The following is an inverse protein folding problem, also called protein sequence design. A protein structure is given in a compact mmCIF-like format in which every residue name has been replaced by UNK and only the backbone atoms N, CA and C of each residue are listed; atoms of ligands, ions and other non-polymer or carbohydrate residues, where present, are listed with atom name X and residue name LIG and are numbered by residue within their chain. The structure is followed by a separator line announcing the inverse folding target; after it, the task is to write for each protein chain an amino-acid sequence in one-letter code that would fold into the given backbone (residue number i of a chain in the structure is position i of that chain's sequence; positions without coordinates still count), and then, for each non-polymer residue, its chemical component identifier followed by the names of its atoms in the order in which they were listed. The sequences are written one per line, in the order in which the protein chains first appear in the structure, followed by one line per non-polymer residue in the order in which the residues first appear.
data_IF_751866951714
#
_entry.id   IF_751866951714
#
_cell.length_a   1.000
_cell.length_b   1.000
_cell.length_c   1.000
_cell.angle_alpha   90.00
_cell.angle_beta   90.00
_cell.angle_gamma   90.00
#
_symmetry.space_group_name_H-M   'P 1'
#
loop_
_entity.id
_entity.type
_entity.pdbx_description
1 polymer ?
#
# COMPACT_ATOMS: atom_id res chain seq x y z
N UNK A 1 -35.17 56.49 -5.00
CA UNK A 1 -34.72 54.91 -4.65
C UNK A 1 -33.42 54.85 -5.49
N UNK A 2 -32.16 54.30 -5.50
CA UNK A 2 -31.01 54.07 -5.92
C UNK A 2 -30.08 53.89 -5.19
N UNK A 3 -29.85 53.16 -4.61
CA UNK A 3 -28.63 52.82 -3.92
C UNK A 3 -27.38 52.83 -4.53
N UNK A 4 -26.28 53.13 -4.37
CA UNK A 4 -24.97 52.60 -4.58
C UNK A 4 -23.57 52.38 -3.06
N UNK A 5 -23.57 51.05 -2.56
CA UNK A 5 -22.78 51.19 -1.36
C UNK A 5 -21.82 50.83 -1.13
N UNK A 6 -20.95 51.72 -0.82
CA UNK A 6 -19.33 51.21 -0.69
C UNK A 6 -19.28 50.19 0.48
N UNK A 7 -19.28 48.87 0.05
CA UNK A 7 -18.66 47.29 0.83
C UNK A 7 -17.60 47.52 1.17
N UNK A 8 -17.06 48.15 2.61
CA UNK A 8 -15.32 47.92 2.67
C UNK A 8 -15.90 46.46 3.57
N UNK A 9 -14.77 45.41 2.60
CA UNK A 9 -14.85 43.99 3.54
C UNK A 9 -13.45 44.13 4.56
N UNK A 10 -14.29 44.03 5.35
CA UNK A 10 -13.58 44.17 6.92
C UNK A 10 -13.30 42.31 7.28
N UNK A 11 -12.14 42.39 7.21
CA UNK A 11 -11.52 41.13 7.78
C UNK A 11 -11.43 40.55 9.29
N UNK A 12 -11.94 39.51 9.41
CA UNK A 12 -12.25 39.11 11.01
C UNK A 12 -10.94 38.28 11.28
N UNK A 13 -10.73 39.25 12.66
CA UNK A 13 -9.21 38.21 13.63
C UNK A 13 -9.36 36.43 13.41
N UNK A 14 -8.14 36.30 13.25
CA UNK A 14 -7.98 34.77 13.31
C UNK A 14 -8.08 34.63 14.84
N UNK A 15 -8.93 33.72 15.70
CA UNK A 15 -8.96 33.21 16.87
C UNK A 15 -7.79 32.02 16.73
N UNK A 16 -6.69 32.47 17.85
CA UNK A 16 -5.83 31.72 18.80
C UNK A 16 -5.88 30.34 18.94
N UNK A 17 -5.71 29.17 18.13
CA UNK A 17 -5.70 27.38 18.67
C UNK A 17 -5.38 27.61 20.20
N UNK A 18 -5.29 26.75 21.41
CA UNK A 18 -4.26 26.45 21.79
C UNK A 18 -3.23 25.49 21.51
N UNK A 19 -1.65 25.98 21.58
CA UNK A 19 -0.68 25.00 21.43
C UNK A 19 -1.11 23.30 22.37
N UNK A 20 -0.38 22.55 21.63
CA UNK A 20 -0.25 21.31 22.24
C UNK A 20 0.54 21.58 23.49
N UNK A 21 0.10 20.85 24.68
CA UNK A 21 0.64 20.58 25.76
C UNK A 21 1.63 19.32 25.76
N UNK A 22 2.88 19.42 26.91
CA UNK A 22 3.82 18.82 27.09
C UNK A 22 3.70 17.44 27.29
N UNK A 23 4.29 16.18 26.82
CA UNK A 23 4.42 15.11 27.22
C UNK A 23 5.05 14.84 27.99
N UNK A 24 4.64 14.44 29.55
CA UNK A 24 5.74 13.83 30.34
C UNK A 24 6.42 12.75 29.46
N UNK A 25 7.89 12.23 30.85
CA UNK A 25 8.38 11.05 30.27
C UNK A 25 8.18 9.89 31.46
N UNK A 26 7.67 8.42 31.36
CA UNK A 26 8.14 7.73 32.24
C UNK A 26 6.78 7.08 31.90
N UNK A 27 6.04 6.13 31.22
CA UNK A 27 5.77 4.92 31.66
C UNK A 27 5.78 3.44 30.76
N UNK A 28 6.64 2.53 31.05
CA UNK A 28 6.84 0.99 30.22
C UNK A 28 5.93 0.46 30.00
N UNK A 29 5.35 0.18 28.84
CA UNK A 29 4.57 -0.80 28.09
C UNK A 29 4.70 -1.93 28.70
N UNK A 30 4.35 -2.84 28.20
CA UNK A 30 4.36 -4.55 28.00
C UNK A 30 4.74 -5.08 27.65
N UNK A 31 5.65 -5.89 27.66
CA UNK A 31 6.31 -7.02 26.21
C UNK A 31 5.08 -7.56 26.31
N UNK A 32 4.63 -7.80 24.71
CA UNK A 32 3.73 -9.29 24.61
C UNK A 32 4.57 -10.39 23.93
N UNK A 33 4.40 -11.29 24.28
CA UNK A 33 5.07 -12.26 24.06
C UNK A 33 4.78 -13.34 22.92
N UNK A 34 4.77 -13.20 21.98
CA UNK A 34 3.98 -14.14 20.61
C UNK A 34 4.41 -15.36 21.22
N UNK A 35 3.42 -15.76 21.78
CA UNK A 35 3.61 -17.55 21.81
C UNK A 35 3.50 -17.92 20.41
N UNK A 36 4.70 -18.98 19.82
CA UNK A 36 4.62 -19.66 18.82
C UNK A 36 3.51 -21.39 18.70
N UNK A 37 2.71 -21.24 17.66
CA UNK A 37 1.94 -22.64 17.87
C UNK A 37 2.77 -24.10 18.25
N UNK A 38 2.51 -25.04 18.99
CA UNK A 38 3.19 -26.14 19.55
C UNK A 38 2.84 -27.46 18.33
N UNK A 39 2.74 -28.23 17.89
CA UNK A 39 2.27 -29.61 16.95
C UNK A 39 1.64 -30.23 17.97
N UNK A 40 0.75 -31.00 17.33
CA UNK A 40 -0.23 -32.23 18.02
C UNK A 40 0.40 -33.51 17.87
N UNK A 41 0.76 -34.72 18.83
CA UNK A 41 0.79 -35.87 18.45
C UNK A 41 -0.06 -36.19 18.52
N UNK A 42 -0.37 -37.32 17.65
CA UNK A 42 -1.43 -38.64 17.80
C UNK A 42 -1.01 -39.77 18.15
N UNK A 43 -1.44 -40.48 19.51
CA UNK A 43 -1.16 -41.80 19.40
C UNK A 43 -2.30 -42.43 20.44
N UNK A 44 -3.45 -43.25 19.85
CA UNK A 44 -4.30 -44.10 20.57
C UNK A 44 -3.40 -45.37 20.53
N UNK A 45 -4.21 -45.93 21.89
CA UNK A 45 -3.71 -47.05 22.80
C UNK A 45 -4.87 -47.47 23.59
N UNK A 46 -5.71 -48.51 23.48
CA UNK A 46 -6.41 -49.32 24.45
C UNK A 46 -6.58 -49.67 25.77
N UNK A 47 -7.26 -49.19 26.72
CA UNK A 47 -7.72 -50.10 27.92
C UNK A 47 -8.61 -49.07 28.57
N UNK A 48 -10.07 -49.15 28.03
CA UNK A 48 -11.23 -49.76 29.09
C UNK A 48 -12.45 -50.41 28.72
N UNK A 49 -12.84 -51.28 28.03
CA UNK A 49 -13.42 -52.09 27.88
C UNK A 49 -13.83 -53.38 28.62
N UNK A 50 -14.72 -53.10 29.72
CA UNK A 50 -15.37 -53.84 30.45
C UNK A 50 -16.48 -53.45 31.47
N UNK A 51 -17.27 -53.11 31.00
CA UNK A 51 -18.93 -53.38 31.32
C UNK A 51 -19.85 -53.91 30.22
N UNK A 52 -20.27 -55.03 29.71
CA UNK A 52 -21.45 -55.18 28.70
C UNK A 52 -23.35 -55.19 29.65
N UNK A 53 -23.63 -54.56 28.76
CA UNK A 53 -25.32 -54.85 28.58
C UNK A 53 -25.95 -54.52 29.76
N UNK A 54 -27.16 -54.15 29.20
CA UNK A 54 -28.59 -54.43 29.56
C UNK A 54 -29.50 -53.36 30.41
N UNK A 55 -30.43 -52.47 29.72
CA UNK A 55 -31.79 -52.63 29.72
C UNK A 55 -32.36 -51.12 29.24
N UNK A 56 -33.42 -51.07 28.25
CA UNK A 56 -34.04 -50.52 28.14
C UNK A 56 -35.43 -50.76 29.11
N UNK A 57 -35.89 -49.50 28.99
CA UNK A 57 -36.94 -49.58 30.10
C UNK A 57 -37.96 -48.21 29.23
N UNK A 58 -39.23 -48.31 28.75
CA UNK A 58 -40.32 -47.61 28.61
C UNK A 58 -40.63 -46.64 29.67
N UNK A 59 -40.98 -45.57 29.15
CA UNK A 59 -41.88 -45.13 29.86
C UNK A 59 -43.90 -44.92 29.31
N UNK A 60 -44.72 -45.43 30.83
CA UNK A 60 -46.07 -45.58 30.61
C UNK A 60 -46.71 -44.67 31.28
N UNK A 61 -47.53 -43.37 30.48
CA UNK A 61 -48.63 -42.75 30.88
C UNK A 61 -49.87 -42.66 30.71
N UNK A 62 -50.76 -43.20 31.63
CA UNK A 62 -52.29 -43.61 31.70
C UNK A 62 -53.19 -42.40 31.24
N UNK A 63 -54.06 -43.07 30.86
CA UNK A 63 -55.84 -42.33 31.47
C UNK A 63 -56.70 -42.09 30.58
N UNK A 64 -57.41 -42.58 29.33
CA UNK A 64 -58.32 -42.05 28.98
C UNK A 64 -59.75 -41.94 30.07
N UNK A 65 -60.31 -40.41 29.44
CA UNK A 65 -61.43 -40.53 30.45
C UNK A 65 -62.70 -40.29 29.16
N UNK A 66 -63.39 -41.73 29.78
CA UNK A 66 -64.90 -41.50 29.33
C UNK A 66 -65.97 -40.38 29.69
N UNK A 67 -65.81 -39.50 28.69
CA UNK A 67 -67.17 -38.28 29.20
C UNK A 67 -67.84 -38.81 27.38
N UNK A 68 -69.28 -39.51 28.08
CA UNK A 68 -70.79 -39.44 27.44
C UNK A 68 -71.18 -38.37 26.87
N UNK A 69 -70.75 -37.86 26.01
CA UNK A 69 -71.60 -36.78 25.35
C UNK A 69 -72.46 -37.13 24.50
N UNK A 70 -74.09 -37.18 24.44
CA UNK A 70 -75.35 -37.51 23.76
C UNK A 70 -74.89 -36.74 22.27
N UNK A 71 -74.76 -37.39 21.23
CA UNK A 71 -74.83 -37.08 20.23
C UNK A 71 -76.56 -36.67 20.08
N UNK A 72 -76.95 -35.40 19.54
CA UNK A 72 -78.01 -35.27 19.52
C UNK A 72 -77.98 -34.75 17.96
N UNK A 73 -78.27 -35.87 16.99
CA UNK A 73 -79.17 -36.08 15.31
C UNK A 73 -79.83 -34.67 15.23
N UNK A 74 -79.42 -33.75 14.50
CA UNK A 74 -80.29 -32.73 13.82
C UNK A 74 -80.23 -32.92 12.35
N UNK A 75 -81.34 -32.65 11.81
CA UNK A 75 -81.16 -33.77 10.43
C UNK A 75 -80.36 -32.29 9.79
N UNK A 76 -79.34 -33.42 8.86
CA UNK A 76 -79.01 -32.15 7.72
C UNK A 76 -77.55 -33.16 7.16
N UNK A 77 -77.87 -34.76 7.18
CA UNK A 77 -76.74 -35.70 6.93
C UNK A 77 -76.90 -35.49 4.88
N UNK A 78 -77.13 -34.93 4.24
CA UNK A 78 -76.84 -34.85 2.37
C UNK A 78 -75.68 -33.63 2.65
N UNK A 79 -75.98 -32.56 3.14
CA UNK A 79 -75.25 -31.17 2.85
C UNK A 79 -73.82 -31.48 3.52
N UNK A 80 -73.64 -32.47 4.33
CA UNK A 80 -72.02 -33.25 4.77
C UNK A 80 -71.47 -34.17 4.07
N UNK A 81 -71.98 -34.90 3.42
CA UNK A 81 -71.36 -35.89 2.73
C UNK A 81 -71.20 -35.27 0.97
N UNK A 82 -72.27 -34.44 0.64
CA UNK A 82 -71.56 -33.72 -0.53
C UNK A 82 -70.07 -32.85 -0.32
N UNK A 83 -69.68 -32.42 0.75
CA UNK A 83 -68.56 -31.65 1.04
C UNK A 83 -67.46 -32.65 1.15
N UNK A 84 -67.96 -33.88 2.10
CA UNK A 84 -66.75 -34.65 2.02
C UNK A 84 -66.49 -35.63 0.69
N UNK A 85 -67.60 -35.38 -0.35
CA UNK A 85 -67.17 -36.10 -0.84
C UNK A 85 -66.42 -34.88 -2.74
N UNK A 86 -66.59 -33.97 -2.12
CA UNK A 86 -65.84 -32.73 -2.85
C UNK A 86 -64.37 -32.40 -2.35
N UNK A 87 -64.17 -32.71 -1.15
CA UNK A 87 -62.64 -32.56 -0.66
C UNK A 87 -61.82 -34.08 -0.82
N UNK A 88 -62.69 -34.92 -0.90
CA UNK A 88 -62.37 -35.92 -1.71
C UNK A 88 -61.33 -35.63 -3.18
N UNK A 89 -62.82 -35.35 -4.16
CA UNK A 89 -62.36 -35.06 -5.70
C UNK A 89 -61.60 -34.12 -5.68
N UNK A 90 -61.62 -33.08 -5.01
CA UNK A 90 -60.10 -32.43 -4.61
C UNK A 90 -58.67 -32.64 -4.26
N UNK A 91 -58.76 -33.43 -3.65
CA UNK A 91 -57.63 -34.13 -3.35
C UNK A 91 -56.84 -34.84 -4.19
N UNK A 92 -58.10 -36.00 -5.23
CA UNK A 92 -57.99 -36.59 -6.56
C UNK A 92 -57.37 -35.83 -7.40
N UNK A 93 -57.78 -34.61 -7.71
CA UNK A 93 -57.37 -33.71 -8.55
C UNK A 93 -56.31 -33.02 -8.65
N UNK A 94 -55.78 -32.35 -7.39
CA UNK A 94 -54.69 -32.04 -6.75
C UNK A 94 -53.66 -32.96 -7.29
N UNK A 95 -53.55 -34.22 -7.15
CA UNK A 95 -53.24 -35.36 -7.10
C UNK A 95 -52.42 -35.85 -8.26
N UNK A 96 -53.65 -35.48 -9.56
CA UNK A 96 -53.65 -35.91 -10.83
C UNK A 96 -53.12 -34.43 -11.44
N UNK A 97 -53.36 -32.99 -11.14
CA UNK A 97 -52.57 -31.94 -11.93
C UNK A 97 -51.14 -32.00 -11.23
N UNK A 98 -50.92 -32.48 -9.89
CA UNK A 98 -49.47 -32.67 -9.54
C UNK A 98 -48.28 -33.70 -10.34
N UNK A 99 -49.28 -34.64 -10.74
CA UNK A 99 -48.73 -35.81 -12.02
C UNK A 99 -48.49 -35.43 -12.82
N UNK A 100 -49.47 -34.67 -13.94
CA UNK A 100 -49.62 -34.21 -14.77
C UNK A 100 -48.90 -32.90 -15.31
N UNK A 101 -48.51 -31.94 -14.35
CA UNK A 101 -47.56 -31.17 -14.32
C UNK A 101 -46.06 -31.92 -14.11
N UNK A 102 -45.59 -32.94 -13.55
CA UNK A 102 -44.46 -33.41 -14.14
C UNK A 102 -44.37 -34.18 -15.27
N UNK A 103 -45.04 -34.69 -15.51
CA UNK A 103 -45.25 -35.14 -17.55
C UNK A 103 -44.88 -34.21 -18.47
N UNK A 104 -45.60 -32.97 -18.09
CA UNK A 104 -45.84 -31.61 -19.00
C UNK A 104 -44.60 -30.84 -19.10
N UNK A 105 -43.57 -30.93 -18.41
CA UNK A 105 -42.92 -30.39 -17.64
C UNK A 105 -41.45 -30.98 -18.22
N UNK A 106 -40.81 -30.29 -19.28
CA UNK A 106 -38.94 -30.91 -19.31
C UNK A 106 -38.54 -30.46 -18.37
N UNK A 107 -37.44 -31.22 -18.24
CA UNK A 107 -36.48 -31.24 -17.30
C UNK A 107 -35.55 -30.03 -18.05
N UNK A 108 -35.19 -30.34 -19.28
CA UNK A 108 -34.35 -28.96 -19.54
C UNK A 108 -34.83 -27.51 -19.21
N UNK A 109 -35.99 -27.04 -18.77
CA UNK A 109 -36.48 -25.98 -18.64
C UNK A 109 -35.91 -25.48 -16.79
N UNK A 110 -35.89 -26.49 -16.37
CA UNK A 110 -35.77 -26.27 -14.53
C UNK A 110 -34.25 -26.16 -14.53
N UNK A 111 -33.74 -26.85 -14.92
CA UNK A 111 -31.74 -27.26 -14.78
C UNK A 111 -31.31 -25.76 -15.21
N UNK A 112 -31.60 -25.26 -16.62
CA UNK A 112 -31.37 -23.53 -16.88
C UNK A 112 -31.52 -23.05 -16.07
N UNK A 113 -32.98 -22.58 -15.24
CA UNK A 113 -32.97 -21.67 -14.79
C UNK A 113 -32.82 -21.98 -12.99
N UNK A 114 -32.19 -23.00 -12.50
CA UNK A 114 -31.60 -23.17 -10.80
C UNK A 114 -30.20 -23.11 -11.29
N UNK A 115 -29.58 -23.28 -12.65
CA UNK A 115 -28.04 -22.73 -13.28
C UNK A 115 -28.11 -21.42 -12.52
N UNK A 116 -28.75 -20.85 -13.47
CA UNK A 116 -28.71 -19.31 -13.15
C UNK A 116 -29.00 -18.75 -12.02
N UNK A 117 -30.26 -18.73 -11.11
CA UNK A 117 -29.94 -18.28 -10.17
C UNK A 117 -28.63 -18.69 -9.22
N UNK A 118 -28.23 -19.92 -8.93
CA UNK A 118 -26.66 -20.43 -8.36
C UNK A 118 -25.88 -19.54 -8.63
N UNK A 119 -25.81 -18.64 -10.24
CA UNK A 119 -24.97 -17.81 -10.32
C UNK A 119 -24.57 -16.48 -10.05
N UNK A 120 -26.08 -15.89 -9.52
CA UNK A 120 -26.37 -14.75 -8.95
C UNK A 120 -25.86 -14.71 -7.23
N UNK A 121 -25.31 -16.13 -6.63
CA UNK A 121 -25.46 -15.74 -5.30
C UNK A 121 -23.58 -15.71 -5.26
N UNK A 122 -22.92 -15.99 -6.52
CA UNK A 122 -21.17 -15.75 -6.53
C UNK A 122 -21.60 -14.07 -6.79
N UNK A 123 -20.91 -13.56 -5.68
CA UNK A 123 -20.25 -12.40 -5.46
C UNK A 123 -19.21 -12.47 -6.56
N UNK A 124 -18.73 -11.46 -7.74
CA UNK A 124 -17.67 -11.43 -8.72
C UNK A 124 -16.50 -10.96 -7.38
N UNK A 125 -15.95 -11.91 -6.67
CA UNK A 125 -14.99 -11.33 -6.05
C UNK A 125 -14.15 -10.59 -6.79
N UNK A 126 -14.28 -9.18 -7.18
CA UNK A 126 -13.50 -7.99 -7.52
C UNK A 126 -12.51 -7.95 -6.83
N UNK A 127 -11.00 -8.53 -6.88
CA UNK A 127 -10.01 -8.79 -6.69
C UNK A 127 -9.55 -7.31 -7.53
N UNK A 128 -9.26 -6.10 -6.67
CA UNK A 128 -8.34 -5.16 -6.81
C UNK A 128 -7.00 -5.66 -7.58
N UNK A 129 -6.56 -5.42 -8.52
CA UNK A 129 -5.43 -5.25 -9.83
C UNK A 129 -4.53 -5.07 -8.24
N UNK A 130 -3.49 -6.48 -8.16
CA UNK A 130 -2.18 -5.81 -7.40
C UNK A 130 -1.62 -4.80 -8.01
N UNK A 131 -1.19 -4.04 -6.61
CA UNK A 131 -0.45 -2.28 -6.82
C UNK A 131 0.57 -2.68 -8.10
N UNK A 132 0.41 -1.84 -8.84
CA UNK A 132 1.75 -2.27 -10.02
C UNK A 132 2.89 -0.78 -9.26
N UNK A 133 4.05 -1.83 -9.00
CA UNK A 133 5.33 -1.38 -8.34
C UNK A 133 5.23 0.06 -9.67
N UNK A 134 5.69 1.05 -9.19
CA UNK A 134 6.45 1.87 -10.15
C UNK A 134 7.54 2.41 -10.72
N UNK A 135 8.02 2.80 -11.74
CA UNK A 135 9.43 2.92 -11.88
C UNK A 135 10.35 3.22 -9.99
N UNK A 136 11.47 3.16 -10.33
CA UNK A 136 12.25 3.18 -9.17
C UNK A 136 11.43 3.39 -7.85
N UNK A 137 10.48 2.68 -7.87
CA UNK A 137 9.44 2.33 -6.67
C UNK A 137 8.83 4.21 -6.34
N UNK A 138 8.38 4.37 -7.20
CA UNK A 138 7.75 5.68 -7.18
C UNK A 138 6.25 5.80 -6.41
N UNK A 139 5.61 6.65 -5.08
CA UNK A 139 4.39 6.69 -5.18
C UNK A 139 3.24 6.91 -6.28
N UNK A 140 3.70 8.01 -7.15
CA UNK A 140 2.90 7.97 -8.04
C UNK A 140 3.02 7.49 -9.67
N UNK A 141 2.31 6.82 -10.32
CA UNK A 141 2.86 6.77 -11.69
C UNK A 141 3.43 8.13 -12.68
N UNK A 142 4.84 7.80 -13.28
CA UNK A 142 5.43 9.59 -13.77
C UNK A 142 4.30 9.78 -15.15
N UNK A 143 3.98 10.94 -15.67
CA UNK A 143 3.62 11.34 -16.73
C UNK A 143 4.21 10.64 -18.19
N UNK A 144 3.33 10.42 -19.19
CA UNK A 144 3.90 9.70 -20.63
C UNK A 144 4.91 10.98 -20.72
N UNK A 145 6.52 10.37 -21.60
CA UNK A 145 7.23 11.06 -22.48
C UNK A 145 7.96 11.84 -21.09
N UNK A 146 8.18 11.39 -19.72
CA UNK A 146 9.15 11.68 -18.83
C UNK A 146 10.44 10.38 -18.30
N UNK A 147 11.60 11.07 -17.65
CA UNK A 147 11.90 9.75 -17.37
C UNK A 147 12.12 9.58 -15.61
N UNK A 148 11.67 8.70 -14.93
CA UNK A 148 11.22 8.69 -13.46
C UNK A 148 13.56 8.82 -13.31
N UNK A 149 13.29 9.30 -11.85
CA UNK A 149 14.56 9.42 -11.09
C UNK A 149 14.20 9.28 -9.77
N UNK A 150 14.93 8.78 -8.48
CA UNK A 150 14.77 8.75 -7.63
C UNK A 150 16.23 8.53 -6.28
N UNK A 151 16.52 9.46 -5.91
CA UNK A 151 17.87 9.80 -5.36
C UNK A 151 17.79 9.46 -3.80
N UNK A 152 18.55 8.86 -3.42
CA UNK A 152 18.63 8.23 -1.78
C UNK A 152 20.00 8.69 -1.27
N UNK A 153 19.96 9.86 -0.24
CA UNK A 153 21.51 9.63 0.39
C UNK A 153 21.59 8.46 1.31
N UNK A 154 23.24 8.36 2.06
CA UNK A 154 23.48 7.38 2.81
C UNK A 154 22.73 7.92 4.06
N UNK A 155 22.60 6.86 4.66
CA UNK A 155 21.61 7.02 6.69
C UNK A 155 22.69 6.29 7.57
N UNK A 156 23.63 7.38 8.06
CA UNK A 156 24.89 6.54 8.74
C UNK A 156 25.69 5.84 7.71
N UNK A 157 26.51 5.04 8.42
CA UNK A 157 27.04 3.99 7.46
C UNK A 157 26.57 2.79 6.95
N UNK A 158 25.74 2.11 7.55
CA UNK A 158 25.15 0.91 6.96
C UNK A 158 23.94 1.04 6.04
N UNK A 159 23.44 2.02 5.75
CA UNK A 159 22.24 2.16 5.12
C UNK A 159 23.13 3.08 3.65
N UNK A 160 23.17 2.46 2.65
CA UNK A 160 23.89 3.33 1.40
C UNK A 160 23.11 3.84 0.60
N UNK A 161 23.56 5.12 -0.25
CA UNK A 161 22.92 5.99 -1.11
C UNK A 161 22.96 4.78 -2.41
N UNK A 162 21.61 5.77 -2.82
CA UNK A 162 21.16 4.86 -3.97
C UNK A 162 20.91 6.08 -5.08
N UNK A 163 21.63 5.58 -6.31
CA UNK A 163 20.78 6.74 -7.47
C UNK A 163 19.83 5.43 -8.09
N UNK A 164 18.52 5.94 -8.72
CA UNK A 164 17.57 4.95 -9.48
C UNK A 164 17.36 5.89 -10.78
N UNK A 165 17.29 5.77 -11.76
CA UNK A 165 16.76 6.11 -13.07
C UNK A 165 15.94 5.30 -14.16
N UNK A 166 15.30 5.70 -14.15
CA UNK A 166 14.22 4.71 -15.01
C UNK A 166 14.29 3.44 -14.99
N UNK A 167 13.88 3.04 -13.82
CA UNK A 167 13.94 1.50 -12.84
C UNK A 167 15.17 0.76 -12.33
N UNK A 168 15.92 1.56 -13.34
CA UNK A 168 17.82 1.02 -13.13
C UNK A 168 18.24 1.64 -11.96
N UNK A 169 19.24 0.67 -11.30
CA UNK A 169 19.47 1.22 -10.20
C UNK A 169 20.85 1.83 -10.88
N UNK A 170 21.31 2.78 -10.78
CA UNK A 170 22.88 3.17 -11.41
C UNK A 170 24.12 3.17 -10.39
N UNK A 171 23.51 3.62 -9.39
CA UNK A 171 24.41 3.21 -7.84
C UNK A 171 23.94 2.82 -6.83
N UNK A 172 24.30 1.82 -5.85
CA UNK A 172 23.77 1.71 -4.62
C UNK A 172 24.68 0.17 -4.31
N UNK A 173 24.14 -0.25 -3.11
CA UNK A 173 25.02 -1.36 -2.59
C UNK A 173 25.25 -2.73 -3.25
N UNK A 174 23.70 -3.16 -3.95
CA UNK A 174 23.81 -4.35 -5.18
C UNK A 174 24.70 -3.99 -6.40
N UNK A 175 24.90 -2.85 -6.92
CA UNK A 175 25.69 -2.42 -7.67
C UNK A 175 27.39 -2.74 -7.43
N UNK A 176 27.79 -2.57 -6.13
CA UNK A 176 29.08 -2.58 -5.49
C UNK A 176 29.74 -1.03 -6.18
N UNK A 177 29.33 -0.26 -6.56
CA UNK A 177 29.89 1.01 -7.00
C UNK A 177 29.51 2.22 -6.11
N UNK A 178 28.69 1.94 -4.83
CA UNK A 178 28.36 3.08 -3.74
C UNK A 178 29.80 3.05 -3.01
N UNK A 179 30.33 4.29 -2.53
CA UNK A 179 31.53 4.52 -1.22
C UNK A 179 30.76 6.27 -0.69
N UNK A 180 31.75 6.09 0.53
CA UNK A 180 31.90 7.63 0.94
C UNK A 180 31.98 8.51 0.29
N UNK A 181 31.34 9.53 0.11
CA UNK A 181 31.70 10.49 -0.10
C UNK A 181 30.61 11.33 -1.05
N UNK A 182 31.07 11.98 -2.02
CA UNK A 182 29.71 12.09 -3.10
C UNK A 182 30.02 11.43 -4.51
N UNK A 183 28.25 10.72 -4.40
CA UNK A 183 28.63 9.55 -5.33
C UNK A 183 27.75 10.31 -6.69
N UNK A 184 28.16 9.85 -8.15
CA UNK A 184 27.54 11.04 -9.34
C UNK A 184 27.58 10.15 -10.34
N UNK A 185 26.43 9.94 -10.58
CA UNK A 185 25.44 9.51 -11.70
C UNK A 185 25.62 10.23 -13.03
N UNK A 186 26.21 10.09 -14.48
CA UNK A 186 25.71 11.00 -15.54
C UNK A 186 24.75 10.52 -16.95
N UNK A 187 24.01 11.35 -17.19
CA UNK A 187 22.70 10.03 -17.95
C UNK A 187 22.81 11.65 -19.10
N UNK A 188 23.23 10.71 -20.25
CA UNK A 188 22.73 11.52 -21.70
C UNK A 188 21.05 11.54 -21.57
N UNK A 189 20.78 12.97 -21.38
CA UNK A 189 19.63 13.45 -21.48
C UNK A 189 18.70 13.00 -22.77
N UNK A 190 19.14 13.12 -24.21
CA UNK A 190 18.45 12.70 -24.93
C UNK A 190 18.35 10.91 -25.46
N UNK A 191 19.09 10.20 -24.60
CA UNK A 191 19.06 8.93 -25.17
C UNK A 191 18.81 8.01 -23.93
N UNK A 192 18.75 8.94 -22.69
CA UNK A 192 18.49 8.31 -21.72
C UNK A 192 19.45 7.24 -20.84
N UNK A 193 20.41 7.32 -21.64
CA UNK A 193 21.56 6.02 -21.09
C UNK A 193 22.67 6.75 -20.31
N UNK A 194 23.47 5.99 -19.29
CA UNK A 194 24.07 6.06 -18.42
C UNK A 194 25.64 6.32 -19.20
N UNK A 195 26.20 7.09 -18.80
CA UNK A 195 27.72 7.54 -19.13
C UNK A 195 28.77 7.37 -18.64
N UNK A 196 28.59 7.79 -17.23
CA UNK A 196 29.53 7.71 -16.07
C UNK A 196 29.35 7.05 -14.80
N UNK A 197 29.22 6.66 -13.98
CA UNK A 197 29.45 6.81 -12.62
C UNK A 197 30.75 6.82 -11.69
N UNK A 198 31.20 7.80 -10.88
CA UNK A 198 31.91 7.99 -10.02
C UNK A 198 32.00 8.64 -8.91
N UNK A 199 32.78 7.84 -7.54
CA UNK A 199 32.67 8.39 -6.69
C UNK A 199 33.36 9.20 -5.76
N UNK A 200 33.62 10.60 -5.28
CA UNK A 200 34.93 11.48 -4.90
C UNK A 200 34.62 11.32 -3.35
N UNK A 201 35.77 10.46 -2.69
CA UNK A 201 35.79 10.94 -0.91
C UNK A 201 35.79 12.01 -0.60
N UNK A 202 35.12 12.38 0.45
CA UNK A 202 34.90 14.21 0.99
C UNK A 202 35.40 13.83 1.98
N UNK A 203 36.21 12.88 2.65
CA UNK A 203 36.68 12.79 3.59
C UNK A 203 38.16 12.62 3.87
N UNK A 204 38.68 11.49 3.06
CA UNK A 204 40.61 11.32 2.81
C UNK A 204 40.67 11.91 1.21
N UNK A 205 41.95 11.91 0.89
CA UNK A 205 42.25 11.86 -0.16
C UNK A 205 42.56 13.85 -0.55
N UNK A 206 42.16 13.83 -1.96
CA UNK A 206 41.86 15.43 -2.42
C UNK A 206 41.53 15.06 -3.81
N UNK A 207 40.02 14.90 -3.33
CA UNK A 207 39.14 14.31 -4.29
C UNK A 207 38.52 15.68 -4.75
N UNK A 208 38.50 16.83 -4.12
CA UNK A 208 37.70 17.84 -4.81
C UNK A 208 38.20 18.43 -6.16
N UNK A 209 39.48 18.71 -6.38
CA UNK A 209 40.11 18.78 -7.71
C UNK A 209 39.32 18.02 -8.62
N UNK A 210 39.10 16.45 -8.63
CA UNK A 210 39.11 15.65 -9.45
C UNK A 210 37.13 15.66 -9.82
N UNK A 211 37.08 16.17 -8.78
CA UNK A 211 35.40 16.45 -8.30
C UNK A 211 34.93 17.56 -9.21
N UNK A 212 35.38 18.43 -9.34
CA UNK A 212 35.81 19.43 -10.15
C UNK A 212 35.51 19.51 -11.88
N UNK A 213 36.76 18.40 -11.69
CA UNK A 213 36.74 18.32 -13.21
C UNK A 213 35.94 17.39 -14.08
N UNK A 214 35.35 16.29 -12.92
CA UNK A 214 34.58 15.28 -13.61
C UNK A 214 33.13 16.20 -13.94
N UNK A 215 32.53 17.09 -13.12
CA UNK A 215 31.56 18.16 -13.13
C UNK A 215 31.90 18.46 -14.43
N UNK A 216 32.68 19.48 -14.83
CA UNK A 216 32.96 20.51 -15.69
C UNK A 216 33.27 19.50 -16.99
N UNK A 217 33.89 18.30 -17.19
CA UNK A 217 33.70 17.72 -18.31
C UNK A 217 32.53 17.08 -19.12
N UNK A 218 31.26 17.43 -18.05
CA UNK A 218 29.68 16.66 -18.61
C UNK A 218 29.73 17.10 -19.67
N UNK A 219 29.32 16.07 -20.68
CA UNK A 219 29.18 16.79 -21.97
C UNK A 219 27.55 17.32 -22.11
N UNK A 220 27.13 18.63 -22.79
CA UNK A 220 25.70 19.16 -22.49
C UNK A 220 24.74 18.35 -23.24
N UNK A 221 23.80 18.27 -22.95
CA UNK A 221 22.46 17.64 -22.79
C UNK A 221 23.08 16.37 -21.64
N UNK A 222 23.58 16.39 -20.70
CA UNK A 222 23.80 15.58 -19.80
C UNK A 222 22.84 15.99 -18.52
N UNK A 223 22.02 14.83 -17.86
CA UNK A 223 21.47 15.03 -16.39
C UNK A 223 22.92 14.51 -15.40
N UNK A 224 23.09 15.37 -14.27
CA UNK A 224 23.55 14.94 -13.09
C UNK A 224 23.15 14.22 -12.02
N UNK A 225 23.11 13.51 -11.42
CA UNK A 225 22.55 12.97 -10.05
C UNK A 225 23.36 12.38 -9.51
N UNK A 226 23.36 13.59 -8.03
CA UNK A 226 24.28 13.64 -6.75
C UNK A 226 23.37 13.03 -5.63
N UNK A 227 24.30 12.20 -4.99
CA UNK A 227 24.10 11.54 -3.49
C UNK A 227 25.20 11.48 -2.55
N UNK A 228 25.30 12.11 -1.44
CA UNK A 228 25.84 11.91 -0.17
C UNK A 228 25.92 10.47 0.28
N UNK A 229 27.38 9.55 0.87
CA UNK A 229 27.22 8.44 1.81
C UNK A 229 28.18 9.12 2.61
N UNK A 230 27.98 8.66 3.98
CA UNK A 230 28.54 9.05 5.32
C UNK A 230 29.09 10.78 5.13
N UNK A 231 30.17 10.78 4.29
CA UNK A 231 30.48 12.25 4.60
C UNK A 231 30.71 12.95 3.06
N UNK A 232 30.09 13.75 2.71
CA UNK A 232 30.53 14.52 1.28
C UNK A 232 31.13 16.20 1.42
N UNK A 233 31.56 16.35 2.48
CA UNK A 233 31.89 17.73 3.05
C UNK A 233 33.05 18.23 3.59
N UNK A 234 33.89 17.30 4.53
CA UNK A 234 35.00 17.78 5.22
C UNK A 234 36.38 18.24 4.15
N UNK A 235 36.30 17.97 3.11
CA UNK A 235 37.60 18.32 2.11
C UNK A 235 36.99 18.70 0.62
N UNK A 236 35.72 19.04 0.84
CA UNK A 236 35.05 19.84 0.06
C UNK A 236 35.22 21.16 -0.68
N UNK A 237 36.40 21.55 -1.49
CA UNK A 237 36.62 22.79 -1.38
C UNK A 237 36.06 23.88 -2.19
N UNK A 238 36.38 25.24 -2.18
CA UNK A 238 35.64 26.44 -2.68
C UNK A 238 35.51 26.02 -4.01
N UNK A 239 35.77 25.86 -5.28
CA UNK A 239 35.62 25.35 -6.22
C UNK A 239 35.25 24.40 -6.58
N UNK A 240 35.06 23.35 -6.15
CA UNK A 240 34.10 22.22 -6.12
C UNK A 240 32.70 22.94 -5.83
N UNK A 241 32.92 23.50 -4.55
CA UNK A 241 31.58 24.48 -4.37
C UNK A 241 30.67 25.36 -5.22
N UNK A 242 31.87 26.36 -6.18
CA UNK A 242 31.36 27.05 -6.88
C UNK A 242 31.25 26.57 -8.07
N UNK A 243 31.28 25.18 -8.90
CA UNK A 243 31.29 23.88 -9.67
C UNK A 243 29.63 23.72 -9.43
N UNK A 244 29.51 23.01 -8.36
CA UNK A 244 28.00 22.39 -7.89
C UNK A 244 26.92 23.87 -8.41
N UNK A 245 27.24 24.87 -7.36
CA UNK A 245 26.54 26.34 -7.28
C UNK A 245 26.08 26.65 -9.02
N UNK A 246 26.87 26.64 -9.85
CA UNK A 246 26.84 27.09 -10.89
C UNK A 246 26.27 26.10 -12.38
N UNK A 247 26.02 24.76 -11.65
CA UNK A 247 25.17 23.56 -11.45
C UNK A 247 23.57 24.04 -11.60
N UNK A 248 23.49 25.20 -10.38
CA UNK A 248 21.96 25.57 -10.01
C UNK A 248 21.87 25.12 -8.70
N UNK A 249 22.77 24.58 -7.78
CA UNK A 249 23.09 24.15 -6.27
C UNK A 249 22.21 25.31 -5.53
N UNK A 250 21.70 25.42 -4.51
CA UNK A 250 21.27 26.47 -3.44
C UNK A 250 21.90 25.87 -2.15
N UNK A 251 22.12 24.37 -1.91
CA UNK A 251 22.58 23.87 -0.83
C UNK A 251 23.76 23.88 -0.73
N UNK A 252 24.68 23.97 -2.06
CA UNK A 252 26.36 23.04 -1.63
C UNK A 252 26.81 23.86 -0.64
N UNK A 253 26.81 25.40 -0.45
CA UNK A 253 27.04 26.17 0.35
C UNK A 253 27.30 25.87 2.09
N UNK A 254 26.08 25.51 2.00
CA UNK A 254 25.63 25.03 3.65
C UNK A 254 26.08 23.65 3.81
N UNK A 255 26.07 22.86 3.22
CA UNK A 255 27.23 21.75 3.37
C UNK A 255 27.94 21.63 4.70
N UNK A 256 28.07 20.72 5.51
CA UNK A 256 28.58 20.56 6.94
C UNK A 256 28.85 18.79 7.18
N UNK A 257 29.99 18.94 8.16
CA UNK A 257 30.24 17.65 7.91
C UNK A 257 28.80 16.30 8.56
N UNK A 258 29.33 15.57 7.43
CA UNK A 258 27.80 14.18 7.51
C UNK A 258 26.44 14.73 6.89
N UNK A 259 26.32 15.81 6.29
CA UNK A 259 25.07 16.24 6.19
C UNK A 259 24.94 15.43 4.88
N UNK A 260 23.76 14.86 4.91
CA UNK A 260 22.37 14.10 3.91
C UNK A 260 22.62 14.90 2.88
N UNK A 261 22.95 14.72 1.80
CA UNK A 261 22.62 15.63 0.62
C UNK A 261 22.46 14.63 -0.97
N UNK A 262 20.94 15.61 -1.84
CA UNK A 262 20.85 14.88 -2.99
C UNK A 262 20.48 15.98 -3.95
N UNK A 263 21.14 15.80 -5.17
CA UNK A 263 20.85 16.82 -6.14
C UNK A 263 20.95 16.22 -7.48
N UNK A 264 19.99 16.78 -8.21
CA UNK A 264 19.60 16.70 -9.24
C UNK A 264 20.05 18.18 -10.32
N UNK A 265 21.25 17.73 -11.31
CA UNK A 265 21.41 19.19 -12.01
C UNK A 265 21.25 18.92 -14.00
N UNK A 266 21.19 19.73 -14.53
CA UNK A 266 21.22 19.48 -16.10
C UNK A 266 21.97 20.36 -16.76
N UNK A 267 23.13 19.92 -17.65
CA UNK A 267 23.80 20.81 -18.36
C UNK A 267 23.32 21.18 -19.60
N UNK A 268 23.79 22.09 -19.92
CA UNK A 268 22.99 22.44 -21.41
C UNK A 268 21.63 22.93 -21.62
N UNK A 269 20.67 22.72 -20.77
CA UNK A 269 19.71 23.07 -20.57
C UNK A 269 19.00 23.47 -19.34
N UNK A 270 17.32 23.78 -19.33
CA UNK A 270 17.35 24.11 -17.52
C UNK A 270 16.25 23.11 -17.36
N UNK A 271 16.14 22.66 -16.64
CA UNK A 271 15.13 21.70 -15.74
C UNK A 271 13.95 22.40 -15.62
N UNK A 272 12.45 21.47 -15.30
CA UNK A 272 11.10 22.17 -15.31
C UNK A 272 11.31 23.07 -13.79
N UNK A 273 10.90 24.05 -13.53
CA UNK A 273 10.25 24.78 -12.36
C UNK A 273 9.38 23.99 -11.52
N UNK A 274 9.71 23.69 -10.34
CA UNK A 274 9.05 22.96 -9.48
C UNK A 274 9.37 21.49 -9.25
N UNK A 275 10.40 21.16 -9.93
CA UNK A 275 10.69 19.73 -10.03
C UNK A 275 11.61 19.70 -8.84
N UNK A 276 11.48 18.66 -7.49
CA UNK A 276 12.18 18.66 -6.59
C UNK A 276 13.52 17.66 -6.69
N UNK A 277 14.82 18.74 -7.22
CA UNK A 277 15.86 18.66 -7.64
C UNK A 277 16.64 19.23 -6.73
N UNK A 278 16.46 19.33 -5.06
CA UNK A 278 17.63 19.39 -3.98
C UNK A 278 17.09 19.19 -3.15
N UNK A 279 17.56 18.75 -1.86
CA UNK A 279 17.19 18.45 -0.39
C UNK A 279 18.54 18.60 -0.36
N UNK A 280 18.73 18.74 1.16
CA UNK A 280 19.75 19.16 2.16
C UNK A 280 19.03 17.87 3.81
N UNK A 281 20.19 17.69 4.54
CA UNK A 281 19.94 17.63 6.10
C UNK A 281 20.93 17.24 6.61
N UNK A 282 21.26 18.01 7.90
CA UNK A 282 22.30 18.44 8.39
C UNK A 282 22.58 17.51 9.59
N UNK A 283 23.59 17.18 10.09
CA UNK A 283 24.19 16.21 11.21
C UNK A 283 23.70 16.99 12.57
N UNK A 284 22.64 17.07 13.13
CA UNK A 284 22.13 17.71 14.58
C UNK A 284 22.00 16.74 15.86
N UNK A 285 23.14 16.49 16.90
CA UNK A 285 22.99 15.64 18.11
C UNK A 285 21.58 14.97 18.43
N UNK A 286 20.83 16.40 18.41
CA UNK A 286 19.81 15.98 18.97
C UNK A 286 18.42 15.38 18.04
N UNK A 287 18.75 15.08 16.57
CA UNK A 287 17.55 15.08 16.12
C UNK A 287 18.24 13.74 14.91
N UNK A 288 19.48 13.70 14.84
CA UNK A 288 20.26 12.25 14.54
C UNK A 288 19.36 11.26 14.34
N UNK A 289 19.29 10.05 13.47
CA UNK A 289 18.46 9.02 13.03
C UNK A 289 19.52 7.95 13.84
N UNK A 290 21.26 8.22 13.29
CA UNK A 290 21.87 7.54 13.91
C UNK A 290 23.18 7.90 14.65
N UNK A 291 23.68 7.45 15.60
CA UNK A 291 24.81 8.06 16.33
C UNK A 291 25.78 8.73 15.71
N UNK A 292 25.59 9.85 15.61
CA UNK A 292 26.25 10.57 14.78
C UNK A 292 25.80 11.20 13.14
N UNK A 293 24.96 10.94 12.78
CA UNK A 293 24.26 10.95 11.78
C UNK A 293 23.19 11.52 11.16
N UNK A 294 22.65 12.03 10.64
CA UNK A 294 21.48 13.10 10.21
C UNK A 294 20.95 11.76 9.64
N UNK A 295 19.09 11.65 9.05
CA UNK A 295 18.10 10.66 8.80
C UNK A 295 18.81 10.90 7.00
N UNK A 296 18.84 9.94 6.61
CA UNK A 296 18.90 9.77 4.98
C UNK A 296 17.62 10.60 4.39
N UNK A 297 17.97 11.34 3.30
CA UNK A 297 16.91 12.26 2.77
C UNK A 297 16.91 11.43 1.16
N UNK A 298 15.48 12.03 0.74
CA UNK A 298 14.96 11.02 -0.30
C UNK A 298 14.25 12.34 -1.43
N UNK A 299 14.54 12.31 -2.61
CA UNK A 299 13.98 13.16 -3.69
C UNK A 299 13.41 12.42 -5.14
N UNK A 300 12.44 12.52 -5.63
CA UNK A 300 12.26 11.56 -6.51
C UNK A 300 10.88 12.57 -7.74
N UNK A 301 11.14 12.20 -8.62
CA UNK A 301 10.37 12.88 -9.90
C UNK A 301 10.45 12.51 -11.68
N UNK A 302 9.87 13.48 -11.87
CA UNK A 302 9.49 13.19 -13.36
C UNK A 302 10.55 14.04 -14.61
N UNK A 303 11.15 13.86 -15.44
CA UNK A 303 12.09 15.01 -16.22
C UNK A 303 11.73 14.61 -17.43
N UNK A 304 10.44 15.86 -18.51
CA UNK A 304 10.15 15.65 -19.15
C UNK A 304 11.32 15.41 -20.22
N UNK A 305 11.16 14.45 -21.21
CA UNK A 305 11.83 13.86 -22.58
C UNK A 305 12.19 15.34 -23.29
N UNK A 306 13.18 15.47 -24.22
CA UNK A 306 12.93 16.71 -25.09
C UNK A 306 11.72 15.89 -26.38
N UNK A 307 11.04 16.51 -27.04
CA UNK A 307 10.31 15.76 -27.74
C UNK A 307 11.22 15.46 -29.23
N UNK A 308 10.50 14.37 -29.04
CA UNK A 308 11.39 13.56 -30.41
C UNK A 308 11.15 14.16 -31.62
#
# INVERSE_FOLDING_TARGET
MTLNSRAQLRIPPCLHLPGPLPLEPGRSAPAIYLSLPRPLPADWTEEETRAATTRLRFPQVPGVGWGSRAWKMRPGALAGAFKAAFLVFASLGAWFSGYLLVELLPEVQLSSTVYSIQSIGEKPILRAPLPRRQKCDHWTPCPPNTYAYRLLSGGGRDKHAKICFEDELLVGEKMGNVQRGINIAVVNYVTGKVRATQTFDMYEGDNSAPLTQFIRSAPAKSLLLMVTHDDGSTRLKADAKNALEALGSREIRNMRFRSSWVFLAATGFQLPEGLPREKINHSDNTKNRYSGWPAEIQIEGCIPREPS
#
